data_IF_309134244905
#
_entry.id   IF_309134244905
#
_cell.length_a   1.000
_cell.length_b   1.000
_cell.length_c   1.000
_cell.angle_alpha   90.00
_cell.angle_beta   90.00
_cell.angle_gamma   90.00
#
_symmetry.space_group_name_H-M   'P 1'
#
loop_
_entity.id
_entity.type
_entity.pdbx_description
1 polymer ?
#
# COMPACT_ATOMS: atom_id res chain seq x y z
N UNK A 1 1.78 -27.31 -10.90
CA UNK A 1 2.20 -26.28 -11.94
C UNK A 1 1.29 -25.29 -10.46
N UNK A 2 2.42 -24.19 -10.03
CA UNK A 2 1.26 -23.37 -9.32
C UNK A 2 1.08 -22.06 -10.89
N UNK A 3 -0.43 -22.26 -10.86
CA UNK A 3 -1.69 -21.82 -11.87
C UNK A 3 -1.63 -20.05 -11.47
N UNK A 4 -0.65 -19.44 -10.50
CA UNK A 4 -0.65 -18.11 -10.31
C UNK A 4 0.60 -17.66 -10.99
N UNK A 5 0.52 -16.70 -11.66
CA UNK A 5 1.56 -15.95 -11.77
C UNK A 5 2.36 -14.90 -10.59
N UNK A 6 2.32 -15.78 -9.43
CA UNK A 6 3.30 -14.89 -8.80
C UNK A 6 3.41 -16.14 -7.08
N UNK A 7 4.78 -15.43 -6.31
CA UNK A 7 4.83 -16.67 -5.65
C UNK A 7 4.02 -16.46 -4.65
N UNK A 8 3.54 -17.72 -4.04
CA UNK A 8 2.19 -17.81 -3.17
C UNK A 8 3.21 -18.36 -2.05
N UNK A 9 3.03 -18.17 -0.87
CA UNK A 9 3.23 -19.33 0.53
C UNK A 9 2.66 -20.46 0.28
N UNK A 10 2.85 -21.74 1.06
CA UNK A 10 2.55 -23.10 0.69
C UNK A 10 3.21 -23.78 1.58
N UNK A 11 2.52 -23.41 3.27
CA UNK A 11 2.40 -23.99 3.90
C UNK A 11 1.50 -25.01 4.66
N UNK A 12 1.87 -25.28 5.91
CA UNK A 12 0.73 -26.48 5.99
C UNK A 12 -0.60 -26.05 6.35
N UNK A 13 -1.50 -26.27 6.46
CA UNK A 13 -3.12 -25.90 6.65
C UNK A 13 -3.43 -24.65 8.56
N UNK A 14 -2.61 -25.04 9.42
CA UNK A 14 -2.09 -24.40 10.80
C UNK A 14 -1.42 -23.03 10.33
N UNK A 15 -0.18 -23.23 9.57
CA UNK A 15 0.50 -21.78 9.38
C UNK A 15 -0.36 -20.89 8.51
N UNK A 16 -0.56 -21.61 7.42
CA UNK A 16 -1.00 -20.87 6.34
C UNK A 16 -2.51 -20.43 7.02
N UNK A 17 -2.88 -20.15 8.01
CA UNK A 17 -3.73 -19.43 8.63
C UNK A 17 -3.35 -18.06 9.51
N UNK A 18 -1.80 -18.30 9.27
CA UNK A 18 -1.29 -17.46 10.69
C UNK A 18 -0.41 -16.10 9.55
N UNK A 19 -0.34 -14.92 9.66
CA UNK A 19 -0.12 -13.84 9.86
C UNK A 19 1.64 -13.67 9.39
N UNK A 20 2.02 -13.90 7.99
CA UNK A 20 3.39 -13.57 7.37
C UNK A 20 4.46 -12.78 8.39
N UNK A 21 4.09 -11.48 8.68
CA UNK A 21 4.52 -11.02 10.16
C UNK A 21 5.05 -11.52 11.25
N UNK A 22 3.62 -12.72 11.42
CA UNK A 22 3.61 -12.77 12.93
C UNK A 22 4.50 -14.22 13.12
N UNK A 23 4.60 -14.65 11.81
CA UNK A 23 5.82 -16.24 11.11
C UNK A 23 6.97 -15.65 11.31
N UNK A 24 7.15 -14.66 10.59
CA UNK A 24 8.63 -14.02 10.92
C UNK A 24 9.01 -13.56 11.87
N UNK A 25 8.32 -13.14 13.00
CA UNK A 25 8.73 -12.42 14.53
C UNK A 25 9.01 -13.91 15.30
N UNK A 26 8.12 -14.43 15.19
CA UNK A 26 8.48 -16.04 15.90
C UNK A 26 9.84 -16.68 15.38
N UNK A 27 10.36 -16.67 13.46
CA UNK A 27 11.15 -16.90 13.20
C UNK A 27 12.49 -16.34 13.61
N UNK A 28 12.09 -14.95 14.10
CA UNK A 28 13.34 -14.14 14.82
C UNK A 28 13.67 -14.52 16.15
N UNK A 29 12.79 -14.84 16.90
CA UNK A 29 12.54 -15.57 18.27
C UNK A 29 13.59 -17.06 18.70
N UNK A 30 13.20 -17.58 17.23
CA UNK A 30 13.85 -19.18 17.50
C UNK A 30 15.14 -18.91 16.86
N UNK A 31 15.78 -17.68 16.18
CA UNK A 31 17.22 -18.22 15.83
C UNK A 31 17.15 -18.29 14.57
N UNK A 32 16.11 -18.66 13.43
CA UNK A 32 16.01 -18.71 12.35
C UNK A 32 15.81 -17.97 11.25
N UNK A 33 17.19 -17.18 11.20
CA UNK A 33 17.56 -15.96 10.45
C UNK A 33 16.81 -15.83 9.34
N UNK A 34 17.06 -16.83 8.18
CA UNK A 34 17.27 -17.09 7.31
C UNK A 34 15.74 -17.32 6.87
N UNK A 35 14.57 -17.72 7.36
CA UNK A 35 13.15 -17.89 7.53
C UNK A 35 12.47 -16.65 7.83
N UNK A 36 13.38 -15.80 8.50
CA UNK A 36 12.77 -14.53 8.76
C UNK A 36 12.41 -13.66 7.87
N UNK A 37 13.95 -13.49 7.43
CA UNK A 37 14.20 -12.99 5.93
C UNK A 37 13.43 -13.14 5.04
N UNK A 38 13.55 -14.82 3.95
CA UNK A 38 12.48 -15.17 3.45
C UNK A 38 11.16 -14.60 3.52
N UNK A 39 10.74 -14.94 4.99
CA UNK A 39 9.36 -14.50 5.29
C UNK A 39 9.06 -12.77 4.92
N UNK A 40 10.19 -12.17 5.80
CA UNK A 40 9.88 -10.35 5.62
C UNK A 40 9.93 -10.16 3.99
N UNK A 41 11.13 -10.84 3.38
CA UNK A 41 11.00 -10.23 1.69
C UNK A 41 9.48 -10.60 0.84
N UNK A 42 8.91 -11.48 1.45
CA UNK A 42 7.86 -12.28 0.59
C UNK A 42 6.49 -11.14 1.35
N UNK A 43 6.38 -10.52 2.89
CA UNK A 43 5.17 -9.29 2.95
C UNK A 43 4.96 -8.53 1.59
N UNK A 44 5.92 -8.19 0.50
CA UNK A 44 5.52 -7.05 -0.30
C UNK A 44 5.47 -7.90 -1.49
N UNK A 45 5.48 -8.70 -1.92
CA UNK A 45 4.51 -9.30 -3.23
C UNK A 45 3.56 -10.02 -2.77
N UNK A 46 3.20 -10.27 -1.56
CA UNK A 46 2.13 -10.78 -0.79
C UNK A 46 0.83 -9.84 -0.28
N UNK A 47 0.88 -8.41 -0.27
CA UNK A 47 0.53 -7.19 0.07
C UNK A 47 0.82 -6.51 -1.59
N UNK A 48 1.42 -6.33 -2.17
CA UNK A 48 1.05 -6.05 -3.53
C UNK A 48 0.04 -6.43 -4.16
N UNK A 49 0.21 -7.75 -4.44
CA UNK A 49 -0.93 -8.34 -5.25
C UNK A 49 -2.16 -7.93 -5.18
N UNK A 50 -2.59 -7.82 -3.90
CA UNK A 50 -4.02 -7.06 -3.47
C UNK A 50 -4.14 -5.60 -3.80
N UNK A 51 -3.28 -4.78 -3.21
CA UNK A 51 -3.10 -3.39 -3.57
C UNK A 51 -3.22 -3.51 -5.47
N UNK A 52 -2.69 -4.03 -6.16
CA UNK A 52 -2.96 -3.96 -7.78
C UNK A 52 -4.01 -4.32 -8.38
N UNK A 53 -4.33 -5.40 -7.49
CA UNK A 53 -6.30 -5.60 -7.94
C UNK A 53 -7.23 -4.29 -7.36
N UNK A 54 -6.82 -3.91 -6.84
CA UNK A 54 -8.00 -2.80 -6.62
C UNK A 54 -7.53 -1.54 -6.89
N UNK A 55 -6.32 -1.45 -7.69
CA UNK A 55 -6.12 -0.44 -8.15
C UNK A 55 -6.77 -0.63 -9.65
N UNK A 56 -7.03 -2.11 -10.28
CA UNK A 56 -7.26 -2.63 -11.63
C UNK A 56 -9.00 -2.78 -11.38
N UNK A 57 -9.54 -3.19 -10.23
CA UNK A 57 -10.62 -2.97 -10.10
C UNK A 57 -11.46 -1.30 -10.23
N UNK A 58 -10.61 -0.09 -9.67
CA UNK A 58 -11.13 1.03 -9.35
C UNK A 58 -10.84 1.48 -10.59
N UNK A 59 -9.54 1.50 -11.51
CA UNK A 59 -10.06 1.52 -12.73
C UNK A 59 -10.65 1.57 -13.69
N UNK A 60 -11.44 0.15 -14.12
CA UNK A 60 -12.28 -0.24 -14.58
C UNK A 60 -13.44 0.01 -13.85
N UNK A 61 -14.00 0.10 -12.58
CA UNK A 61 -15.37 0.99 -12.21
C UNK A 61 -15.37 2.49 -12.82
N UNK A 62 -14.27 3.25 -12.61
CA UNK A 62 -14.38 4.78 -13.24
C UNK A 62 -14.13 4.39 -14.17
N UNK A 63 -13.67 3.62 -15.37
CA UNK A 63 -13.85 4.07 -16.36
C UNK A 63 -15.14 3.64 -17.08
N UNK A 64 -15.58 2.69 -16.78
CA UNK A 64 -17.32 2.19 -16.54
C UNK A 64 -18.22 3.38 -16.44
N UNK A 65 -17.83 4.42 -15.13
CA UNK A 65 -18.88 5.61 -15.19
C UNK A 65 -18.59 6.44 -16.12
N UNK A 66 -17.67 6.81 -16.09
CA UNK A 66 -17.09 7.89 -17.42
C UNK A 66 -17.85 7.57 -18.58
N UNK A 67 -17.64 6.03 -19.04
CA UNK A 67 -18.01 5.71 -20.16
C UNK A 67 -19.58 5.57 -20.37
N UNK A 68 -20.58 5.23 -19.14
CA UNK A 68 -21.81 5.22 -18.98
C UNK A 68 -22.72 6.45 -18.73
N UNK A 69 -21.91 7.27 -18.11
CA UNK A 69 -22.39 8.56 -17.24
C UNK A 69 -21.49 10.00 -17.56
N UNK A 70 -20.25 9.73 -18.27
CA UNK A 70 -19.71 11.00 -18.50
C UNK A 70 -18.82 11.22 -17.55
N UNK A 71 -17.26 11.98 -18.07
CA UNK A 71 -16.65 12.51 -16.88
C UNK A 71 -17.22 13.32 -15.85
N UNK A 72 -17.90 14.02 -16.18
CA UNK A 72 -18.44 14.69 -14.88
C UNK A 72 -18.79 13.82 -14.18
N UNK A 73 -19.40 12.82 -14.23
CA UNK A 73 -19.94 12.16 -13.41
C UNK A 73 -19.38 11.28 -12.03
N UNK A 74 -18.53 11.46 -12.72
CA UNK A 74 -16.92 10.74 -12.23
C UNK A 74 -16.35 11.47 -11.34
N UNK A 75 -16.36 12.56 -11.98
CA UNK A 75 -15.79 14.29 -10.80
C UNK A 75 -16.77 13.95 -9.98
N UNK A 76 -17.50 14.15 -9.73
CA UNK A 76 -19.03 14.41 -8.71
C UNK A 76 -18.36 13.49 -7.79
N UNK A 77 -18.90 11.54 -8.59
CA UNK A 77 -18.54 10.81 -7.31
C UNK A 77 -17.45 10.84 -6.74
N UNK A 78 -16.11 11.27 -7.14
CA UNK A 78 -14.64 10.87 -6.58
C UNK A 78 -15.35 12.27 -5.32
N UNK A 79 -15.23 13.50 -5.81
CA UNK A 79 -15.44 14.61 -4.36
C UNK A 79 -16.53 14.00 -3.59
N UNK A 80 -17.67 13.86 -3.72
CA UNK A 80 -18.49 13.22 -3.02
C UNK A 80 -18.09 12.43 -1.75
N UNK A 81 -17.43 11.23 -2.76
CA UNK A 81 -16.65 9.62 -1.85
C UNK A 81 -15.31 10.03 -0.86
N UNK A 82 -14.44 10.99 -1.25
CA UNK A 82 -13.39 11.25 -0.53
C UNK A 82 -13.47 12.32 -0.18
N UNK A 83 -14.19 13.43 -0.22
CA UNK A 83 -14.79 14.36 0.80
C UNK A 83 -15.57 14.21 1.39
N UNK A 84 -16.25 13.29 2.00
CA UNK A 84 -16.54 12.82 2.58
C UNK A 84 -15.98 11.87 3.60
N UNK A 85 -16.18 10.46 3.44
CA UNK A 85 -15.75 9.88 4.95
C UNK A 85 -14.35 9.86 4.79
N UNK A 86 -13.51 9.89 3.78
CA UNK A 86 -11.75 10.22 3.58
C UNK A 86 -11.33 11.47 4.43
N UNK A 87 -12.20 12.47 3.79
CA UNK A 87 -11.28 13.95 4.71
C UNK A 87 -12.32 13.72 5.30
N UNK A 88 -13.44 13.70 5.88
CA UNK A 88 -13.99 14.14 7.45
C UNK A 88 -13.23 12.79 8.32
N UNK A 89 -13.25 11.98 8.56
CA UNK A 89 -12.93 11.02 9.05
C UNK A 89 -11.31 10.64 9.65
N UNK A 90 -10.77 10.34 8.30
CA UNK A 90 -9.41 10.22 8.29
C UNK A 90 -8.25 10.88 7.93
N UNK A 91 -8.36 12.01 7.07
CA UNK A 91 -7.37 13.48 6.97
C UNK A 91 -7.37 14.82 8.05
N UNK A 92 -8.91 14.31 9.06
CA UNK A 92 -8.79 14.98 10.01
C UNK A 92 -8.18 15.56 10.89
N UNK A 93 -7.42 13.97 10.89
CA UNK A 93 -6.25 14.03 12.26
C UNK A 93 -5.33 14.58 11.70
N UNK A 94 -4.77 13.80 9.93
CA UNK A 94 -3.36 14.43 9.79
C UNK A 94 -3.49 15.68 9.25
N UNK A 95 -4.00 16.48 9.13
CA UNK A 95 -4.43 18.34 8.88
C UNK A 95 -4.19 18.59 10.51
N UNK A 96 -4.28 18.23 11.24
CA UNK A 96 -3.93 19.28 12.51
C UNK A 96 -2.09 18.46 12.83
N UNK A 97 -1.61 17.92 12.24
CA UNK A 97 -0.23 17.37 12.46
C UNK A 97 0.86 18.49 12.30
N UNK A 98 1.72 19.09 12.91
CA UNK A 98 2.87 19.06 12.28
C UNK A 98 3.31 18.50 10.76
N UNK A 99 4.28 19.63 10.03
CA UNK A 99 4.17 19.47 9.04
C UNK A 99 5.15 18.11 8.97
N UNK A 100 6.61 17.84 9.72
CA UNK A 100 7.08 16.56 9.85
C UNK A 100 6.15 15.40 10.13
N UNK A 101 5.25 15.65 11.19
CA UNK A 101 4.47 13.87 11.10
C UNK A 101 3.64 13.77 10.46
N UNK A 102 3.18 14.97 9.01
CA UNK A 102 2.70 14.83 7.68
C UNK A 102 3.82 14.04 6.92
N UNK A 103 4.71 14.43 6.71
CA UNK A 103 5.39 13.71 5.91
C UNK A 103 6.12 12.38 6.63
N UNK A 104 5.84 11.77 7.60
CA UNK A 104 6.47 10.74 8.22
C UNK A 104 5.00 9.51 8.02
N UNK A 105 4.00 10.42 8.31
CA UNK A 105 2.91 9.71 8.00
C UNK A 105 2.27 9.55 5.87
N UNK A 106 2.68 10.50 5.44
CA UNK A 106 2.93 10.44 3.88
C UNK A 106 3.59 8.88 3.43
N UNK A 107 4.67 8.88 4.30
CA UNK A 107 5.88 7.97 3.62
C UNK A 107 5.17 6.70 4.26
N UNK A 108 4.71 6.64 5.05
CA UNK A 108 4.01 5.08 5.45
C UNK A 108 2.91 4.59 4.36
N UNK A 109 1.89 5.84 4.28
CA UNK A 109 0.88 5.28 3.41
C UNK A 109 1.78 5.08 1.60
N UNK A 110 2.71 6.18 1.55
CA UNK A 110 3.18 5.32 0.19
C UNK A 110 4.12 4.37 0.37
N UNK A 111 4.56 3.71 1.17
CA UNK A 111 5.20 2.65 1.28
C UNK A 111 4.23 1.19 0.93
N UNK A 112 2.97 1.40 1.83
CA UNK A 112 1.66 0.64 1.48
C UNK A 112 1.37 0.64 0.17
N UNK A 113 1.22 1.68 -0.78
CA UNK A 113 0.89 1.62 -2.11
C UNK A 113 2.08 1.02 -3.15
N UNK A 114 3.38 0.64 -2.18
CA UNK A 114 4.58 -0.12 -2.78
C UNK A 114 5.46 0.61 -4.57
N UNK A 115 5.28 2.04 -3.96
CA UNK A 115 5.82 2.93 -5.07
C UNK A 115 7.41 2.47 -5.36
N UNK A 116 8.65 3.12 -5.90
CA UNK A 116 9.77 3.14 -6.11
C UNK A 116 10.20 1.83 -7.20
N UNK A 117 11.35 2.43 -7.72
CA UNK A 117 12.06 1.58 -9.01
C UNK A 117 11.76 -0.05 -8.75
N UNK A 118 11.77 -0.77 -7.34
CA UNK A 118 11.83 -1.63 -7.41
C UNK A 118 10.62 -2.14 -6.87
N UNK A 119 9.41 -1.36 -6.55
CA UNK A 119 8.02 -1.67 -6.33
C UNK A 119 7.61 -1.94 -4.89
N UNK A 120 8.83 -1.90 -3.84
CA UNK A 120 9.03 -2.82 -2.52
C UNK A 120 8.24 -1.21 -1.59
N UNK A 121 8.02 -0.11 -2.16
CA UNK A 121 7.88 1.00 -1.05
C UNK A 121 9.15 2.03 -0.72
N UNK A 122 10.22 2.09 -1.34
CA UNK A 122 11.18 2.69 -1.81
C UNK A 122 10.93 4.15 -2.02
N UNK A 123 10.96 5.13 -1.35
CA UNK A 123 10.85 6.65 -1.20
C UNK A 123 11.80 7.44 -0.98
N UNK A 124 12.46 8.55 -1.83
CA UNK A 124 13.34 9.51 -1.35
C UNK A 124 12.84 10.91 -1.05
N UNK A 125 13.33 11.10 0.78
CA UNK A 125 12.44 11.96 1.20
C UNK A 125 13.68 13.14 1.72
N UNK A 126 13.76 14.46 1.11
CA UNK A 126 14.63 15.61 1.50
C UNK A 126 13.83 16.38 2.13
N UNK A 127 14.63 17.43 3.27
CA UNK A 127 14.36 18.63 4.16
C UNK A 127 15.14 19.44 3.33
N UNK A 128 14.45 20.63 2.46
CA UNK A 128 15.13 21.65 2.27
C UNK A 128 14.85 22.94 3.23
N UNK A 129 14.82 22.62 4.46
CA UNK A 129 14.68 23.61 5.33
C UNK A 129 13.52 24.92 5.18
N UNK A 130 12.65 25.09 4.29
CA UNK A 130 11.06 25.48 3.81
C UNK A 130 10.58 24.61 4.00
N UNK A 131 10.71 23.28 3.22
CA UNK A 131 9.76 22.13 2.63
C UNK A 131 10.47 20.66 2.97
N UNK A 132 9.75 20.07 2.55
CA UNK A 132 10.13 18.63 2.74
C UNK A 132 9.38 18.49 1.18
N UNK A 133 10.84 17.67 0.46
CA UNK A 133 10.33 16.87 -0.79
C UNK A 133 10.56 15.30 -0.67
N UNK A 134 9.00 15.08 -1.71
CA UNK A 134 8.88 13.63 -1.35
C UNK A 134 8.85 13.05 -2.53
N UNK A 135 9.86 12.26 -3.38
CA UNK A 135 9.56 11.70 -4.68
C UNK A 135 9.55 10.18 -4.61
N UNK A 136 8.94 9.60 -5.71
CA UNK A 136 9.10 8.22 -5.91
C UNK A 136 8.34 7.78 -7.36
N UNK A 137 8.57 6.43 -7.56
CA UNK A 137 7.94 6.06 -9.25
C UNK A 137 6.47 5.37 -8.35
N UNK A 138 5.55 5.92 -9.29
CA UNK A 138 3.97 5.50 -8.89
C UNK A 138 4.09 4.15 -8.89
N UNK A 139 3.06 3.49 -8.54
CA UNK A 139 2.78 1.86 -7.96
C UNK A 139 2.75 1.40 -9.57
#
# INVERSE_FOLDING_TARGET
>A
MIKVGRKVRQDDWPDLGRATPALAAEAVDDGRGDDAKALADYTIPEGKALHDLFCDWLWDLFTQIAERHGEEELHQMLRKTQGGWMMKRTWRGFLNLAVEERVQLTAEIMRAHRCGPEQDGGLDITDEGDHYNISMDPC
#
